data_IF_635256177476
#
_entry.id   IF_635256177476
#
_cell.length_a   1.000
_cell.length_b   1.000
_cell.length_c   1.000
_cell.angle_alpha   90.00
_cell.angle_beta   90.00
_cell.angle_gamma   90.00
#
_symmetry.space_group_name_H-M   'P 1'
#
loop_
_entity.id
_entity.type
_entity.pdbx_description
1 polymer ?
#
# COMPACT_ATOMS: atom_id res chain seq x y z
N UNK A 1 45.74 -42.09 -18.34
CA UNK A 1 44.75 -41.28 -17.27
C UNK A 1 44.56 -40.20 -17.39
N UNK A 2 43.41 -39.29 -18.66
CA UNK A 2 43.14 -38.25 -18.05
C UNK A 2 41.66 -37.94 -17.57
N UNK A 3 41.52 -36.53 -16.37
CA UNK A 3 40.90 -36.68 -15.75
C UNK A 3 39.58 -36.43 -16.45
N UNK A 4 38.61 -36.68 -16.40
CA UNK A 4 37.22 -36.55 -16.76
C UNK A 4 36.62 -35.12 -16.08
N UNK A 5 36.81 -34.01 -17.19
CA UNK A 5 35.72 -32.75 -16.42
C UNK A 5 34.68 -33.31 -16.49
N UNK A 6 33.41 -33.62 -15.26
CA UNK A 6 32.41 -33.81 -15.15
C UNK A 6 31.70 -32.20 -14.75
N UNK A 7 30.90 -31.64 -16.26
CA UNK A 7 30.53 -30.67 -16.56
C UNK A 7 28.79 -30.83 -15.46
N UNK A 8 29.42 -30.33 -14.24
CA UNK A 8 27.79 -29.99 -13.29
C UNK A 8 26.87 -28.74 -13.73
N UNK A 9 26.30 -29.53 -14.73
CA UNK A 9 24.56 -28.84 -15.45
C UNK A 9 24.02 -28.52 -13.74
N UNK A 10 24.57 -27.29 -12.66
CA UNK A 10 23.55 -26.54 -11.95
C UNK A 10 22.48 -26.02 -12.84
N UNK A 11 21.24 -26.92 -12.28
CA UNK A 11 19.75 -26.15 -12.89
C UNK A 11 19.42 -25.59 -11.93
N UNK A 12 20.00 -24.45 -12.77
CA UNK A 12 19.09 -22.94 -11.96
C UNK A 12 17.90 -23.36 -12.31
N UNK A 13 16.96 -23.92 -11.34
CA UNK A 13 15.49 -23.56 -10.51
C UNK A 13 15.68 -22.17 -10.64
N UNK A 14 15.86 -21.63 -11.72
CA UNK A 14 15.18 -20.11 -11.45
C UNK A 14 13.34 -20.13 -11.20
N UNK A 15 12.80 -19.80 -9.67
CA UNK A 15 11.85 -19.76 -9.01
C UNK A 15 11.00 -19.04 -10.05
N UNK A 16 10.11 -19.14 -11.17
CA UNK A 16 9.34 -18.33 -11.66
C UNK A 16 8.36 -17.85 -10.58
N UNK A 17 8.75 -16.34 -9.93
CA UNK A 17 7.77 -15.94 -9.31
C UNK A 17 6.78 -15.87 -10.04
N UNK A 18 5.72 -17.42 -9.73
CA UNK A 18 4.64 -17.13 -9.69
C UNK A 18 3.43 -16.10 -9.48
N UNK A 19 3.00 -15.04 -10.16
CA UNK A 19 2.67 -13.99 -9.59
C UNK A 19 1.75 -14.11 -8.86
N UNK A 20 1.56 -13.78 -7.65
CA UNK A 20 0.72 -13.85 -6.30
C UNK A 20 -0.90 -13.40 -7.33
N UNK A 21 -1.59 -14.57 -7.20
CA UNK A 21 -3.00 -14.31 -7.78
C UNK A 21 -4.17 -13.50 -6.66
N UNK A 22 -5.02 -12.76 -7.04
CA UNK A 22 -5.92 -11.81 -5.89
C UNK A 22 -6.14 -13.29 -5.14
N UNK A 23 -6.97 -14.28 -5.80
CA UNK A 23 -7.59 -15.51 -4.57
C UNK A 23 -6.56 -15.70 -3.88
N UNK A 24 -5.51 -15.52 -3.66
CA UNK A 24 -4.37 -16.16 -2.35
C UNK A 24 -4.50 -15.16 -1.16
N UNK A 25 -4.77 -14.02 -1.23
CA UNK A 25 -4.48 -13.33 -0.23
C UNK A 25 -5.91 -12.01 0.00
N UNK A 26 -6.93 -12.38 -0.77
CA UNK A 26 -8.18 -11.32 -0.76
C UNK A 26 -9.34 -11.82 -1.38
N UNK A 27 -10.34 -11.70 -0.49
CA UNK A 27 -11.70 -11.66 -0.84
C UNK A 27 -12.44 -10.48 -1.49
N UNK A 28 -13.36 -10.31 -2.20
CA UNK A 28 -14.32 -9.30 -2.18
C UNK A 28 -15.09 -9.45 -1.14
N UNK A 29 -15.43 -7.79 -0.77
CA UNK A 29 -16.35 -7.85 0.50
C UNK A 29 -17.32 -7.11 0.35
N UNK A 30 -17.77 -6.33 -0.68
CA UNK A 30 -18.89 -5.86 -1.31
C UNK A 30 -19.33 -5.86 -2.66
N UNK A 31 -20.05 -5.41 -3.02
CA UNK A 31 -20.77 -4.81 -4.11
C UNK A 31 -21.13 -6.13 -5.93
N UNK A 32 -21.56 -6.87 -5.14
CA UNK A 32 -23.40 -7.97 -5.57
C UNK A 32 -23.13 -8.29 -6.89
N UNK A 33 -21.30 -9.04 -7.75
CA UNK A 33 -21.17 -8.82 -8.58
C UNK A 33 -20.18 -7.61 -9.59
N UNK A 34 -20.00 -6.45 -9.11
CA UNK A 34 -19.36 -5.41 -9.38
C UNK A 34 -17.93 -5.35 -9.30
N UNK A 35 -17.60 -6.24 -8.37
CA UNK A 35 -16.01 -7.33 -8.30
C UNK A 35 -15.97 -8.41 -9.23
N UNK A 36 -14.97 -7.86 -10.20
CA UNK A 36 -14.58 -9.19 -11.36
C UNK A 36 -12.88 -9.88 -11.18
N UNK A 37 -13.43 -10.81 -10.87
CA UNK A 37 -11.58 -11.60 -11.07
C UNK A 37 -11.55 -12.03 -12.40
N UNK A 38 -10.26 -11.69 -12.93
CA UNK A 38 -10.29 -12.26 -14.43
C UNK A 38 -8.94 -12.45 -14.47
N UNK A 39 -8.65 -13.25 -15.51
CA UNK A 39 -7.46 -13.59 -16.19
C UNK A 39 -6.79 -14.91 -15.28
N UNK A 40 -7.36 -15.58 -14.28
CA UNK A 40 -6.81 -16.36 -13.32
C UNK A 40 -6.59 -15.48 -12.09
N UNK A 41 -7.27 -14.88 -11.58
CA UNK A 41 -7.14 -13.40 -10.50
C UNK A 41 -5.65 -12.83 -10.83
N UNK A 42 -5.26 -12.78 -12.16
CA UNK A 42 -3.88 -11.90 -12.25
C UNK A 42 -4.62 -10.35 -12.12
N UNK A 43 -6.23 -10.63 -12.53
CA UNK A 43 -6.80 -8.68 -12.95
C UNK A 43 -8.02 -8.62 -12.29
N UNK A 44 -7.86 -7.96 -11.48
CA UNK A 44 -9.45 -7.45 -10.59
C UNK A 44 -9.93 -6.17 -10.72
N UNK A 45 -10.86 -6.11 -11.27
CA UNK A 45 -12.11 -5.15 -11.66
C UNK A 45 -13.14 -4.36 -10.48
N UNK A 46 -12.98 -3.70 -10.45
CA UNK A 46 -13.66 -2.92 -8.99
C UNK A 46 -14.91 -1.87 -10.29
N UNK A 47 -15.78 -2.08 -10.05
CA UNK A 47 -16.80 -1.30 -10.60
C UNK A 47 -18.00 -0.24 -9.71
N UNK A 48 -18.26 0.81 -10.52
CA UNK A 48 -18.97 1.70 -9.48
C UNK A 48 -20.66 2.38 -10.48
N UNK A 49 -21.60 2.57 -9.68
CA UNK A 49 -22.83 2.59 -10.41
C UNK A 49 -23.63 3.16 -9.65
N UNK A 50 -24.92 3.72 -9.95
CA UNK A 50 -25.97 4.29 -8.71
C UNK A 50 -26.27 3.69 -7.84
N UNK A 51 -26.15 2.45 -8.07
CA UNK A 51 -26.62 1.47 -7.06
C UNK A 51 -25.91 1.02 -6.41
N UNK A 52 -24.65 1.35 -6.90
CA UNK A 52 -23.78 0.38 -5.53
C UNK A 52 -22.19 0.80 -6.25
N UNK A 53 -21.20 1.02 -5.29
CA UNK A 53 -19.62 0.14 -5.26
C UNK A 53 -19.11 -1.00 -5.35
N UNK A 54 -17.92 -1.03 -5.30
CA UNK A 54 -17.44 -2.68 -4.87
C UNK A 54 -16.14 -2.27 -4.27
N UNK A 55 -15.84 -3.64 -3.61
CA UNK A 55 -14.11 -3.48 -2.32
C UNK A 55 -13.46 -4.74 -2.38
N UNK A 56 -12.80 -4.89 -1.58
CA UNK A 56 -12.20 -6.10 -1.43
C UNK A 56 -11.49 -5.73 -0.14
N UNK A 57 -11.00 -6.90 0.90
CA UNK A 57 -9.76 -7.00 2.06
C UNK A 57 -9.06 -7.77 1.58
N UNK A 58 -8.11 -8.51 2.45
CA UNK A 58 -7.09 -9.21 2.66
C UNK A 58 -7.81 -10.31 3.70
N UNK A 59 -7.40 -11.62 3.28
CA UNK A 59 -7.90 -12.42 4.03
C UNK A 59 -7.03 -12.81 5.35
N UNK A 60 -5.87 -11.78 5.73
CA UNK A 60 -5.62 -11.91 7.08
C UNK A 60 -4.73 -10.63 7.16
N UNK A 61 -4.61 -10.42 8.65
CA UNK A 61 -4.18 -9.35 9.25
C UNK A 61 -3.08 -9.53 9.32
N UNK A 62 -2.37 -8.25 9.46
CA UNK A 62 -0.84 -7.93 9.25
C UNK A 62 -0.63 -6.76 10.14
N UNK A 63 0.30 -7.32 10.99
CA UNK A 63 0.86 -6.06 11.74
C UNK A 63 1.74 -5.26 10.94
N UNK A 64 2.39 -5.68 10.08
CA UNK A 64 3.59 -4.71 9.25
C UNK A 64 3.64 -5.35 7.64
N UNK A 65 3.65 -4.56 6.93
CA UNK A 65 3.46 -5.44 5.60
C UNK A 65 3.73 -3.87 4.51
N UNK A 66 4.39 -4.49 3.36
CA UNK A 66 4.32 -4.09 2.55
C UNK A 66 3.47 -4.20 1.22
N UNK A 67 2.29 -3.47 0.99
CA UNK A 67 1.65 -3.42 -0.23
C UNK A 67 1.60 -3.46 -1.51
N UNK A 68 2.44 -4.17 -2.29
CA UNK A 68 2.45 -3.37 -4.00
C UNK A 68 1.34 -4.18 -4.58
N UNK A 69 0.64 -3.17 -5.13
CA UNK A 69 -0.63 -3.10 -6.28
C UNK A 69 -0.43 -2.14 -7.37
N UNK A 70 -0.99 -2.62 -8.83
CA UNK A 70 -0.50 -1.62 -9.64
C UNK A 70 -1.51 -0.20 -9.52
N UNK A 71 -1.66 -0.24 -8.09
CA UNK A 71 -2.13 0.90 -7.19
C UNK A 71 -1.01 1.35 -5.94
N UNK A 72 -0.14 1.84 -5.74
CA UNK A 72 0.72 1.38 -4.56
C UNK A 72 0.87 2.05 -3.52
N UNK A 73 0.41 1.30 -2.10
CA UNK A 73 0.51 2.01 -0.94
C UNK A 73 0.73 1.18 0.08
N UNK A 74 1.25 1.75 1.35
CA UNK A 74 2.20 2.09 2.44
C UNK A 74 2.65 0.73 2.31
N UNK A 75 4.32 0.68 2.85
CA UNK A 75 4.93 -0.05 4.11
C UNK A 75 4.88 0.98 5.02
N UNK A 76 4.50 -0.40 6.34
CA UNK A 76 4.42 -0.13 7.67
C UNK A 76 5.75 -1.42 8.37
N UNK A 77 6.49 -0.70 9.26
CA UNK A 77 7.15 -1.13 9.98
C UNK A 77 7.60 -0.70 11.06
N UNK A 78 7.98 -1.53 11.69
CA UNK A 78 8.08 -0.78 13.63
C UNK A 78 8.31 0.79 13.94
N UNK A 79 9.31 0.89 12.65
CA UNK A 79 10.26 2.69 12.98
C UNK A 79 9.53 3.50 12.23
N UNK A 80 8.84 3.57 11.06
CA UNK A 80 7.97 4.11 9.75
C UNK A 80 6.79 3.65 9.15
N UNK A 81 6.02 4.41 8.47
CA UNK A 81 5.10 4.02 7.66
C UNK A 81 5.79 4.61 6.63
N UNK A 82 5.82 4.76 5.01
CA UNK A 82 6.30 5.12 3.90
C UNK A 82 5.65 4.73 3.31
N UNK A 83 4.42 5.65 2.33
CA UNK A 83 3.76 5.81 1.14
C UNK A 83 5.00 5.96 -0.31
N UNK A 84 4.51 5.38 -1.54
CA UNK A 84 5.26 5.37 -2.48
C UNK A 84 5.08 5.32 -3.70
N UNK A 85 4.91 6.22 -4.79
CA UNK A 85 4.41 5.68 -5.94
C UNK A 85 5.71 5.32 -6.59
N UNK A 86 5.48 4.71 -7.99
CA UNK A 86 6.19 3.98 -8.71
C UNK A 86 7.37 3.50 -8.10
N UNK A 87 7.84 3.06 -6.80
CA UNK A 87 9.04 3.76 -6.21
C UNK A 87 9.54 4.59 -5.38
N UNK A 88 9.10 5.95 -6.14
CA UNK A 88 8.99 7.54 -5.50
C UNK A 88 8.78 7.23 -3.75
N UNK A 89 9.37 7.63 -2.90
CA UNK A 89 8.71 8.02 -2.05
C UNK A 89 7.87 9.20 -1.91
N UNK A 90 6.92 9.19 -1.37
CA UNK A 90 6.07 10.61 -1.55
C UNK A 90 5.93 11.50 -0.13
N UNK A 91 5.44 10.27 1.19
CA UNK A 91 5.12 10.49 2.38
C UNK A 91 5.94 9.95 3.04
N UNK A 92 6.56 10.49 4.60
CA UNK A 92 7.00 9.55 5.40
C UNK A 92 6.58 9.69 6.85
N UNK A 93 6.09 8.47 7.72
CA UNK A 93 5.55 9.30 9.11
C UNK A 93 6.36 8.29 9.79
N UNK A 94 7.17 8.75 10.38
CA UNK A 94 8.13 8.36 11.59
C UNK A 94 7.60 7.84 12.94
N UNK A 95 7.65 6.61 13.14
CA UNK A 95 7.45 6.63 14.78
C UNK A 95 8.20 7.63 16.01
N UNK A 96 7.11 8.37 16.21
CA UNK A 96 7.59 9.06 17.55
C UNK A 96 6.69 8.80 19.21
N UNK A 97 6.78 7.51 19.11
CA UNK A 97 6.24 6.99 20.37
C UNK A 97 6.41 7.32 21.58
N UNK A 98 7.76 7.45 21.64
CA UNK A 98 8.72 7.61 22.61
C UNK A 98 8.51 8.98 23.04
N UNK A 99 8.08 10.00 21.55
CA UNK A 99 7.65 11.26 22.08
C UNK A 99 5.80 11.96 22.30
N UNK A 100 5.47 10.60 22.51
CA UNK A 100 3.82 10.66 23.19
C UNK A 100 2.77 10.99 21.69
N UNK A 101 3.67 10.67 20.50
CA UNK A 101 2.83 10.29 19.30
C UNK A 101 2.19 9.02 19.05
N UNK A 102 0.73 8.87 18.86
CA UNK A 102 0.69 7.40 18.80
C UNK A 102 1.31 6.92 17.18
N UNK A 103 1.39 5.72 17.13
CA UNK A 103 1.70 4.73 16.32
C UNK A 103 0.90 3.43 16.31
N UNK A 104 0.55 3.26 14.66
CA UNK A 104 0.15 1.81 14.95
C UNK A 104 1.06 0.67 14.98
N UNK A 105 1.80 0.49 15.80
CA UNK A 105 2.73 -0.89 16.23
C UNK A 105 2.38 -2.09 16.67
N UNK A 106 1.00 -1.53 17.76
CA UNK A 106 0.46 -3.20 18.24
C UNK A 106 -1.09 -3.46 17.78
N UNK A 107 -1.57 -2.65 16.61
CA UNK A 107 -2.67 -3.03 15.90
C UNK A 107 -2.93 -3.82 14.51
N UNK A 108 -2.83 -4.92 14.65
CA UNK A 108 -3.03 -6.00 13.56
C UNK A 108 -3.94 -5.12 12.41
N UNK A 109 -3.58 -5.20 11.20
CA UNK A 109 -4.34 -4.22 10.64
C UNK A 109 -4.75 -5.17 8.93
N UNK A 110 -5.92 -4.47 8.33
CA UNK A 110 -6.37 -5.40 7.15
C UNK A 110 -6.07 -4.18 6.19
N UNK A 111 -5.25 -5.17 4.70
CA UNK A 111 -5.80 -4.21 3.87
C UNK A 111 -7.05 -4.45 3.26
N UNK A 112 -6.97 -2.99 2.65
CA UNK A 112 -8.82 -2.70 2.19
C UNK A 112 -8.52 -2.04 0.68
N UNK A 113 -9.40 -1.90 -0.48
CA UNK A 113 -9.69 -1.29 -1.31
C UNK A 113 -10.87 -1.42 -1.65
N UNK A 114 -11.40 0.04 -2.27
CA UNK A 114 -12.84 0.10 -2.57
C UNK A 114 -12.97 0.99 -3.94
N UNK A 115 -13.99 0.89 -4.40
CA UNK A 115 -14.70 2.23 -5.69
C UNK A 115 -15.78 2.46 -4.77
N UNK A 116 -16.09 3.48 -4.39
CA UNK A 116 -17.08 4.17 -3.87
C UNK A 116 -17.39 5.82 -4.05
N UNK A 117 -18.72 6.28 -4.25
CA UNK A 117 -19.10 7.54 -4.33
C UNK A 117 -19.05 8.36 -2.92
N UNK A 118 -18.21 9.79 -3.10
CA UNK A 118 -17.94 10.57 -2.20
C UNK A 118 -17.95 11.98 -2.67
N UNK A 119 -19.18 12.20 -3.44
CA UNK A 119 -19.51 13.00 -3.95
C UNK A 119 -19.30 14.52 -2.96
N UNK A 120 -19.63 14.49 -1.94
CA UNK A 120 -19.48 15.46 -0.93
C UNK A 120 -18.49 15.94 -0.34
N UNK A 121 -17.28 15.53 -1.19
CA UNK A 121 -15.75 16.37 -0.63
C UNK A 121 -15.12 15.85 -2.03
N UNK A 122 -14.95 14.87 -2.72
CA UNK A 122 -13.89 14.15 -3.46
C UNK A 122 -13.22 15.00 -4.19
N UNK A 123 -14.42 16.16 -5.33
CA UNK A 123 -13.99 16.67 -5.92
C UNK A 123 -14.14 17.92 -6.03
N UNK A 124 -12.95 19.32 -6.27
CA UNK A 124 -12.69 20.19 -5.84
C UNK A 124 -13.61 20.72 -4.52
N UNK A 125 -13.19 20.05 -3.20
CA UNK A 125 -13.84 19.43 -1.85
C UNK A 125 -15.52 19.54 -1.90
N UNK A 126 -16.09 19.06 -3.08
CA UNK A 126 -17.78 18.27 -3.04
C UNK A 126 -18.15 19.24 -4.14
N UNK A 127 -17.59 20.25 -5.16
CA UNK A 127 -18.30 21.93 -5.95
C UNK A 127 -18.58 20.61 -7.04
N UNK A 128 -17.96 19.08 -7.56
CA UNK A 128 -18.15 18.68 -8.48
C UNK A 128 -18.95 17.21 -8.14
N UNK A 129 -19.77 17.16 -8.44
CA UNK A 129 -21.06 15.78 -8.28
C UNK A 129 -20.40 14.89 -9.12
N UNK A 130 -21.16 13.35 -8.86
CA UNK A 130 -20.69 12.29 -9.41
C UNK A 130 -21.87 12.34 -10.79
N UNK A 131 -20.80 12.45 -12.26
CA UNK A 131 -21.85 12.45 -13.43
C UNK A 131 -22.31 10.99 -13.50
N UNK A 132 -23.54 10.42 -12.90
CA UNK A 132 -23.84 9.17 -13.32
C UNK A 132 -23.98 8.26 -14.60
N UNK A 133 -24.15 9.31 -15.49
CA UNK A 133 -24.49 9.07 -16.96
C UNK A 133 -23.21 8.56 -17.63
N UNK A 134 -21.95 9.05 -16.72
CA UNK A 134 -21.00 7.73 -17.54
C UNK A 134 -20.63 6.68 -16.76
N UNK A 135 -21.08 5.90 -15.82
CA UNK A 135 -21.39 4.88 -15.34
C UNK A 135 -21.49 3.78 -15.99
N UNK A 136 -20.61 2.62 -15.77
CA UNK A 136 -20.00 2.62 -14.67
C UNK A 136 -18.19 2.91 -14.73
N UNK A 137 -18.46 3.50 -13.32
CA UNK A 137 -16.51 3.91 -13.10
C UNK A 137 -16.02 2.65 -13.00
N UNK A 138 -14.89 2.20 -13.33
CA UNK A 138 -14.24 0.66 -13.33
C UNK A 138 -12.65 1.37 -12.94
N UNK A 139 -12.59 0.80 -11.47
CA UNK A 139 -11.06 0.66 -10.97
C UNK A 139 -10.07 -0.63 -11.45
N UNK A 140 -9.12 -0.84 -12.19
CA UNK A 140 -8.21 -2.10 -12.27
C UNK A 140 -7.21 -2.18 -11.56
N UNK A 141 -6.90 -3.42 -10.89
CA UNK A 141 -5.65 -3.65 -10.13
C UNK A 141 -4.95 -5.28 -10.94
N UNK A 142 -3.77 -4.93 -10.59
CA UNK A 142 -3.19 -6.07 -10.84
C UNK A 142 -1.80 -5.86 -9.99
N UNK A 143 -1.09 -7.17 -10.18
CA UNK A 143 0.71 -7.47 -9.32
C UNK A 143 -0.23 -7.40 -7.47
N UNK A 144 -0.80 -8.12 -7.28
CA UNK A 144 -1.36 -8.53 -5.79
C UNK A 144 0.12 -8.66 -5.20
N UNK A 145 0.45 -8.16 -4.15
CA UNK A 145 1.84 -8.75 -3.73
C UNK A 145 1.67 -7.94 -2.17
N UNK A 146 1.62 -8.80 -1.18
CA UNK A 146 1.34 -8.11 0.04
C UNK A 146 2.70 -9.25 0.53
N UNK A 147 3.41 -8.72 1.15
CA UNK A 147 4.66 -8.95 1.78
C UNK A 147 4.21 -8.25 3.37
N UNK A 148 4.28 -9.42 4.41
CA UNK A 148 3.37 -8.78 5.50
C UNK A 148 4.12 -10.15 6.87
N UNK A 149 4.46 -9.31 7.73
CA UNK A 149 4.25 -10.31 8.69
C UNK A 149 2.66 -10.68 9.39
N UNK A 150 2.44 -12.03 9.33
CA UNK A 150 1.18 -12.17 9.85
C UNK A 150 1.36 -12.59 11.41
N UNK A 151 0.42 -12.35 11.89
CA UNK A 151 0.30 -12.78 13.36
C UNK A 151 -0.67 -13.52 13.55
N UNK A 152 -1.00 -14.92 14.80
CA UNK A 152 -0.29 -14.31 15.98
C UNK A 152 1.38 -15.87 15.99
N UNK A 153 1.43 -16.27 14.76
CA UNK A 153 2.72 -17.34 15.20
C UNK A 153 4.22 -17.07 14.35
N UNK A 154 3.82 -16.14 13.53
CA UNK A 154 5.27 -15.91 12.95
C UNK A 154 6.51 -14.57 13.75
N UNK A 155 7.40 -15.19 14.23
CA UNK A 155 8.40 -14.18 14.80
C UNK A 155 9.15 -13.57 13.78
N UNK A 156 8.77 -12.36 13.27
CA UNK A 156 9.38 -11.50 12.50
C UNK A 156 11.01 -11.98 12.19
N UNK A 157 11.55 -12.89 12.44
CA UNK A 157 13.04 -13.06 12.54
C UNK A 157 13.58 -13.48 11.65
N UNK A 158 14.20 -12.22 10.88
CA UNK A 158 15.78 -12.34 10.55
C UNK A 158 16.56 -13.07 9.52
N UNK A 159 15.42 -13.81 8.79
CA UNK A 159 16.60 -14.81 7.61
C UNK A 159 15.69 -15.25 6.46
N UNK A 160 15.41 -13.71 5.66
CA UNK A 160 15.66 -13.47 4.56
C UNK A 160 16.20 -12.33 3.93
N UNK A 161 17.10 -12.18 2.94
CA UNK A 161 16.97 -11.17 2.30
C UNK A 161 15.43 -10.36 1.29
N UNK A 162 14.65 -10.97 1.52
CA UNK A 162 13.04 -10.68 1.41
C UNK A 162 12.30 -9.70 2.55
N UNK A 163 12.87 -9.57 3.68
CA UNK A 163 12.14 -8.37 4.45
C UNK A 163 12.97 -7.19 4.74
N UNK A 164 14.45 -6.99 3.72
CA UNK A 164 15.34 -5.84 4.16
C UNK A 164 14.37 -4.44 3.91
N UNK A 165 12.97 -4.76 3.05
CA UNK A 165 11.93 -3.30 2.87
C UNK A 165 11.60 -3.01 4.69
N UNK A 166 11.57 -4.00 5.87
CA UNK A 166 10.89 -3.53 7.28
C UNK A 166 11.83 -2.56 7.84
N UNK A 167 13.42 -2.93 7.96
CA UNK A 167 14.39 -2.02 8.15
C UNK A 167 14.73 -1.36 7.74
N UNK A 168 14.17 -0.67 6.07
CA UNK A 168 15.08 0.31 5.68
C UNK A 168 14.71 1.43 5.91
N UNK A 169 15.42 2.47 6.63
CA UNK A 169 15.22 4.15 6.57
C UNK A 169 15.39 4.44 5.16
N UNK A 170 14.93 5.84 4.93
CA UNK A 170 14.76 6.44 3.99
C UNK A 170 16.15 7.03 3.98
N UNK A 171 16.88 6.82 2.69
CA UNK A 171 18.20 7.43 2.68
C UNK A 171 18.16 9.21 2.41
N UNK A 172 19.47 9.77 2.64
CA UNK A 172 19.53 11.23 2.17
C UNK A 172 18.60 11.80 1.21
N UNK A 173 19.19 10.73 -0.16
CA UNK A 173 18.38 10.93 -1.65
C UNK A 173 16.77 10.45 -1.41
N UNK A 174 16.34 9.64 -0.72
CA UNK A 174 14.72 9.66 -0.27
C UNK A 174 14.13 10.76 0.39
N UNK A 175 15.01 11.56 1.46
CA UNK A 175 14.36 12.49 2.24
C UNK A 175 14.50 13.72 0.56
N UNK A 176 15.59 14.06 -0.14
CA UNK A 176 15.40 14.46 -0.59
C UNK A 176 14.30 14.61 -1.80
N UNK A 177 14.17 13.92 -2.51
CA UNK A 177 13.12 12.97 -3.29
C UNK A 177 11.57 13.72 -2.57
N UNK A 178 11.51 13.72 -1.26
CA UNK A 178 10.10 13.56 -0.72
C UNK A 178 9.50 15.01 -0.92
N UNK A 179 11.23 15.73 -0.24
CA UNK A 179 11.05 17.41 -0.23
C UNK A 179 10.77 17.60 -1.75
N UNK A 180 11.34 17.31 -3.06
CA UNK A 180 10.75 17.60 -3.95
C UNK A 180 9.61 17.25 -4.64
N UNK A 181 8.87 16.48 -4.30
CA UNK A 181 7.89 15.90 -4.60
C UNK A 181 6.58 16.86 -3.55
N UNK A 182 6.85 17.17 -2.16
CA UNK A 182 5.91 17.94 -1.75
C UNK A 182 5.93 19.62 -2.06
N UNK A 183 7.52 19.88 -2.43
CA UNK A 183 7.46 21.38 -3.00
C UNK A 183 6.74 21.55 -4.61
N UNK A 184 6.76 20.42 -5.34
CA UNK A 184 6.45 20.35 -6.51
C UNK A 184 4.88 20.02 -6.77
N UNK A 185 4.27 19.43 -6.23
CA UNK A 185 3.14 18.57 -6.01
C UNK A 185 2.33 18.09 -4.99
N UNK A 186 2.48 19.03 -3.53
CA UNK A 186 1.82 18.80 -2.81
C UNK A 186 0.25 19.97 -2.69
N UNK A 187 -0.87 19.82 -3.09
CA UNK A 187 -1.37 20.78 -3.37
C UNK A 187 -2.16 21.12 -1.38
N UNK A 188 -2.02 20.56 -0.44
CA UNK A 188 -3.00 19.93 0.67
C UNK A 188 -1.67 19.26 1.54
N UNK A 189 -1.25 20.28 2.84
CA UNK A 189 -0.67 19.34 3.94
C UNK A 189 -1.66 19.95 5.49
N UNK A 190 -1.94 18.75 6.43
CA UNK A 190 -2.44 19.16 7.40
C UNK A 190 -1.83 20.02 8.04
N UNK A 191 -0.27 19.72 8.31
CA UNK A 191 -0.02 20.41 9.12
C UNK A 191 0.61 22.04 8.90
N UNK A 192 0.41 22.07 7.94
CA UNK A 192 0.14 23.86 7.47
C UNK A 192 -1.44 24.62 7.27
N UNK A 193 -2.33 23.66 7.86
CA UNK A 193 -3.66 23.76 7.79
C UNK A 193 -3.91 24.53 9.04
N UNK A 194 -4.16 26.22 8.95
CA UNK A 194 -4.24 26.88 10.09
C UNK A 194 -5.99 27.21 10.38
N UNK A 195 -6.67 26.58 9.60
CA UNK A 195 -8.17 26.61 9.46
C UNK A 195 -8.36 25.15 10.28
N UNK A 196 -7.60 24.43 10.09
CA UNK A 196 -8.43 22.98 10.47
C UNK A 196 -7.70 23.17 11.82
N UNK A 197 -6.25 23.79 12.05
CA UNK A 197 -5.94 23.42 13.59
C UNK A 197 -5.41 24.74 13.87
N UNK A 198 -6.75 25.95 14.27
CA UNK A 198 -6.64 27.18 14.90
C UNK A 198 -5.89 27.13 15.73
N UNK A 199 -5.62 26.40 16.98
CA UNK A 199 -5.24 26.17 18.35
C UNK A 199 -3.77 25.26 18.58
N UNK A 200 -3.22 25.14 17.51
CA UNK A 200 -1.62 24.53 17.26
C UNK A 200 -1.80 23.54 16.33
N UNK A 201 -0.62 23.16 15.54
CA UNK A 201 -0.95 21.75 14.54
C UNK A 201 -0.53 20.88 15.52
N UNK A 202 -0.66 19.49 14.66
CA UNK A 202 -0.32 18.47 15.60
C UNK A 202 0.72 17.88 15.66
N UNK A 203 1.67 17.43 16.93
CA UNK A 203 2.50 17.47 17.75
C UNK A 203 3.43 17.04 16.68
N UNK A 204 3.10 15.75 15.78
CA UNK A 204 4.16 15.30 14.63
C UNK A 204 4.51 16.36 14.13
N UNK A 205 3.97 17.06 13.25
CA UNK A 205 4.32 18.58 12.66
C UNK A 205 6.00 19.01 12.75
N UNK A 206 5.37 19.39 14.00
CA UNK A 206 6.88 20.07 14.50
C UNK A 206 8.55 18.82 14.53
N UNK A 207 8.29 17.77 14.38
CA UNK A 207 9.06 16.51 14.48
C UNK A 207 9.57 16.28 13.18
N UNK A 208 9.35 16.93 11.95
CA UNK A 208 9.26 16.35 10.48
C UNK A 208 10.76 17.42 10.29
#
# INVERSE_FOLDING_TARGET
>A
MFPMLILLLAAFAGSALAGRNFNQDFDITWGEGRGKILDDGKLLTLSLDKASGSGFRSKNQYMFGKVDMQIKLVAGGVSMCRFAVDGTPIRQFKNHESKGIPYPENQPMWIFSSLWDAEDWATRGGLVKTDWTQAPFTASYKHFNALACTSPSGSCSNNSSANSWFSQSLDNLGMERIKWVQKNYMIYNYCTDSKRFPNGFPPECSII
#
